data_IF_396487113146
#
_entry.id   IF_396487113146
#
_cell.length_a   1.000
_cell.length_b   1.000
_cell.length_c   1.000
_cell.angle_alpha   90.00
_cell.angle_beta   90.00
_cell.angle_gamma   90.00
#
_symmetry.space_group_name_H-M   'P 1'
#
loop_
_entity.id
_entity.type
_entity.pdbx_description
1 polymer ?
#
# COMPACT_ATOMS: atom_id res chain seq x y z
N UNK A 1 9.09 -15.64 -13.23
CA UNK A 1 8.10 -15.35 -12.60
C UNK A 1 8.50 -15.11 -10.85
N UNK A 2 9.71 -14.87 -10.47
CA UNK A 2 10.08 -14.17 -9.29
C UNK A 2 10.29 -12.46 -9.99
N UNK A 3 9.72 -11.47 -11.04
CA UNK A 3 9.99 -10.54 -10.77
C UNK A 3 8.90 -9.34 -10.35
N UNK A 4 8.18 -9.69 -10.66
CA UNK A 4 6.27 -9.19 -10.21
C UNK A 4 6.56 -9.45 -8.74
N UNK A 5 7.00 -10.71 -7.88
CA UNK A 5 7.51 -10.42 -6.71
C UNK A 5 8.32 -9.33 -6.01
N UNK A 6 9.59 -8.88 -6.89
CA UNK A 6 11.04 -8.71 -6.56
C UNK A 6 9.93 -6.75 -6.54
N UNK A 7 9.13 -6.80 -8.24
CA UNK A 7 8.49 -5.67 -8.17
C UNK A 7 7.68 -4.88 -6.81
N UNK A 8 7.08 -5.93 -6.57
CA UNK A 8 6.15 -5.80 -5.37
C UNK A 8 6.89 -5.26 -4.09
N UNK A 9 7.90 -6.20 -3.79
CA UNK A 9 8.98 -5.95 -2.50
C UNK A 9 9.35 -4.71 -2.51
N UNK A 10 9.97 -4.12 -3.86
CA UNK A 10 10.14 -2.63 -3.85
C UNK A 10 9.23 -1.75 -3.68
N UNK A 11 8.34 -2.01 -4.27
CA UNK A 11 6.97 -1.02 -4.15
C UNK A 11 6.69 -0.78 -3.03
N UNK A 12 6.35 -1.99 -1.73
CA UNK A 12 6.09 -2.18 -0.57
C UNK A 12 7.73 -1.62 0.02
N UNK A 13 8.70 -1.37 -0.42
CA UNK A 13 9.54 -0.77 0.35
C UNK A 13 10.00 0.64 0.37
N UNK A 14 9.34 1.38 -1.22
CA UNK A 14 9.35 2.54 -1.55
C UNK A 14 7.96 3.23 -0.44
N UNK A 15 6.87 2.87 -0.42
CA UNK A 15 6.17 3.65 0.76
C UNK A 15 6.56 3.01 2.11
N UNK A 16 7.04 2.42 2.39
CA UNK A 16 7.03 2.20 3.87
C UNK A 16 8.19 1.72 4.42
N UNK A 17 9.40 1.73 4.40
CA UNK A 17 11.29 2.17 4.61
C UNK A 17 11.18 3.31 4.02
N UNK A 18 11.32 3.81 3.01
CA UNK A 18 11.55 4.39 2.16
C UNK A 18 10.73 5.89 1.78
N UNK A 19 9.48 5.70 2.23
CA UNK A 19 8.49 6.82 2.42
C UNK A 19 8.58 7.91 1.34
N UNK A 20 8.78 7.27 -0.24
CA UNK A 20 9.34 8.37 -1.10
C UNK A 20 8.06 7.94 -2.32
N UNK A 21 7.28 9.36 -2.53
CA UNK A 21 5.97 8.97 -2.97
C UNK A 21 6.59 8.95 -4.80
N UNK A 22 7.63 9.58 -5.13
CA UNK A 22 8.07 9.58 -6.51
C UNK A 22 9.05 7.95 -7.09
N UNK A 23 9.56 7.42 -5.99
CA UNK A 23 10.08 6.14 -6.18
C UNK A 23 8.91 5.30 -5.97
N UNK A 24 7.95 5.52 -4.93
CA UNK A 24 6.43 4.38 -5.78
C UNK A 24 6.21 4.32 -6.54
N UNK A 25 5.90 5.54 -6.66
CA UNK A 25 5.14 5.89 -8.91
C UNK A 25 6.11 5.48 -9.44
N UNK A 26 6.91 6.16 -9.46
CA UNK A 26 8.40 5.11 -10.29
C UNK A 26 7.90 3.41 -10.65
N UNK A 27 7.70 2.78 -9.29
CA UNK A 27 7.30 1.21 -9.72
C UNK A 27 6.02 0.79 -9.97
N UNK A 28 5.33 2.00 -10.41
CA UNK A 28 3.75 1.71 -10.90
C UNK A 28 3.56 2.03 -12.38
N UNK A 29 2.82 1.55 -12.80
CA UNK A 29 2.04 1.50 -14.66
C UNK A 29 1.96 2.96 -14.42
N UNK A 30 1.15 3.75 -16.35
CA UNK A 30 1.30 4.77 -16.64
C UNK A 30 -0.11 4.96 -15.67
N UNK A 31 -1.27 4.34 -15.54
CA UNK A 31 -2.49 4.28 -15.88
C UNK A 31 -2.77 3.27 -14.73
N UNK A 32 -2.32 3.49 -13.40
CA UNK A 32 -2.27 2.90 -12.19
C UNK A 32 -3.43 3.40 -11.21
N UNK A 33 -4.49 1.99 -10.78
CA UNK A 33 -5.27 2.65 -9.18
C UNK A 33 -4.78 1.75 -8.08
N UNK A 34 -5.19 2.82 -6.79
CA UNK A 34 -5.31 2.07 -5.50
C UNK A 34 -6.38 1.87 -4.84
N UNK A 35 -6.71 1.39 -4.28
CA UNK A 35 -8.21 0.82 -3.78
C UNK A 35 -8.02 0.14 -2.32
N UNK A 36 -8.53 0.89 -1.22
CA UNK A 36 -8.62 0.51 0.39
C UNK A 36 -10.28 0.12 0.32
N UNK A 37 -10.90 -1.06 -0.03
CA UNK A 37 -11.94 -1.72 -0.35
C UNK A 37 -12.93 -0.97 0.81
N UNK A 38 -12.28 -0.89 1.96
CA UNK A 38 -13.41 -0.43 3.41
C UNK A 38 -13.42 0.56 3.57
N UNK A 39 -13.06 1.57 2.96
CA UNK A 39 -12.69 2.92 3.00
C UNK A 39 -13.27 3.65 1.73
N UNK A 40 -12.99 2.89 0.62
CA UNK A 40 -13.21 3.57 -0.78
C UNK A 40 -12.35 4.61 -0.78
N UNK A 41 -11.00 4.40 0.01
CA UNK A 41 -9.86 5.49 -0.71
C UNK A 41 -9.06 5.33 -1.43
N UNK A 42 -7.96 6.13 -2.16
CA UNK A 42 -7.21 5.75 -3.13
C UNK A 42 -6.76 6.80 -3.86
N UNK A 43 -7.23 6.42 -5.18
CA UNK A 43 -7.18 6.87 -6.58
C UNK A 43 -6.99 6.17 -8.17
N UNK A 44 -7.35 6.34 -8.88
CA UNK A 44 -7.00 6.03 -10.30
C UNK A 44 -6.46 7.31 -11.28
N UNK A 45 -5.58 6.63 -11.93
CA UNK A 45 -4.76 7.04 -13.08
C UNK A 45 -3.90 7.73 -12.24
N UNK A 46 -2.34 8.15 -12.64
CA UNK A 46 -1.26 8.92 -12.34
C UNK A 46 -1.64 9.74 -11.30
N UNK A 47 -2.56 11.20 -11.74
CA UNK A 47 -2.61 11.82 -10.64
C UNK A 47 -3.28 11.75 -9.63
N UNK A 48 -4.21 10.88 -9.68
CA UNK A 48 -5.27 10.70 -8.94
C UNK A 48 -4.27 9.87 -7.63
N UNK A 49 -3.65 8.69 -8.21
CA UNK A 49 -2.61 7.95 -7.08
C UNK A 49 -2.04 8.94 -6.65
N UNK A 50 -0.92 9.78 -7.68
CA UNK A 50 -0.06 10.08 -6.91
C UNK A 50 0.33 11.11 -5.86
N UNK A 51 -1.52 12.24 -6.26
CA UNK A 51 -2.08 12.94 -4.66
C UNK A 51 -2.12 11.93 -3.29
N UNK A 52 -2.93 10.77 -3.89
CA UNK A 52 -3.21 10.02 -2.77
C UNK A 52 -2.43 9.59 -1.94
N UNK A 53 -1.23 9.29 -2.52
CA UNK A 53 0.39 8.52 -1.30
C UNK A 53 1.19 9.91 -1.05
N UNK A 54 0.88 11.28 -1.75
CA UNK A 54 1.60 12.09 -1.21
C UNK A 54 1.24 13.17 -0.24
N UNK A 55 -0.67 13.01 0.13
CA UNK A 55 -1.08 13.75 0.62
C UNK A 55 -1.82 12.69 1.78
N UNK A 56 -2.50 11.59 1.57
CA UNK A 56 -3.10 10.81 2.27
C UNK A 56 -2.33 9.53 3.44
N UNK A 57 -1.30 8.57 1.74
CA UNK A 57 -0.86 7.73 2.78
C UNK A 57 0.34 7.60 3.39
N UNK A 58 1.51 8.14 2.59
CA UNK A 58 2.93 7.97 2.87
C UNK A 58 3.12 8.76 4.14
N UNK A 59 2.25 10.03 4.08
CA UNK A 59 2.89 10.77 5.79
C UNK A 59 2.27 10.18 6.58
N UNK A 60 0.93 9.69 6.64
CA UNK A 60 0.04 8.94 7.78
C UNK A 60 0.50 8.01 8.20
N UNK A 61 1.36 7.30 7.67
CA UNK A 61 1.85 5.80 8.46
C UNK A 61 2.34 6.32 9.47
N UNK A 62 2.47 5.50 10.34
CA UNK A 62 3.21 5.81 11.61
C UNK A 62 4.91 5.32 11.81
N UNK A 63 5.40 6.15 12.28
CA UNK A 63 7.10 5.92 12.27
C UNK A 63 7.64 4.48 12.59
N UNK A 64 7.14 3.82 13.36
CA UNK A 64 6.99 2.45 13.87
C UNK A 64 6.25 1.00 13.14
N UNK A 65 5.92 1.83 11.70
CA UNK A 65 5.03 0.71 11.19
C UNK A 65 5.72 -0.50 10.69
N UNK A 66 5.06 -1.73 10.85
CA UNK A 66 6.00 -3.34 10.57
C UNK A 66 4.90 -3.53 9.49
N UNK A 67 5.43 -3.74 8.36
CA UNK A 67 4.68 -4.65 7.70
C UNK A 67 5.25 -6.27 7.34
N UNK A 68 4.36 -7.15 7.74
CA UNK A 68 4.73 -8.96 7.86
C UNK A 68 4.13 -9.61 6.66
N UNK A 69 4.53 -9.73 5.58
CA UNK A 69 4.20 -10.63 4.67
C UNK A 69 3.93 -12.63 5.56
N UNK A 70 2.44 -12.65 5.39
CA UNK A 70 2.12 -14.16 6.35
C UNK A 70 1.95 -15.02 4.62
N UNK A 71 1.94 -15.00 4.06
CA UNK A 71 1.44 -16.11 3.04
C UNK A 71 1.19 -15.15 1.49
N UNK A 72 1.64 -15.84 0.31
CA UNK A 72 1.63 -14.77 -0.74
C UNK A 72 1.63 -15.95 -2.20
N UNK A 73 0.67 -15.81 -2.60
CA UNK A 73 0.31 -16.77 -3.78
C UNK A 73 0.68 -15.57 -5.24
N UNK A 74 1.10 -16.12 -5.73
CA UNK A 74 2.25 -15.69 -7.66
C UNK A 74 1.32 -16.65 -8.71
N UNK A 75 0.61 -15.56 -9.27
CA UNK A 75 0.42 -15.75 -10.94
C UNK A 75 0.90 -15.38 -11.80
N UNK A 76 0.34 -14.94 -13.10
CA UNK A 76 1.18 -14.74 -14.10
C UNK A 76 1.48 -13.48 -13.73
N UNK A 77 0.67 -12.18 -13.82
CA UNK A 77 0.31 -10.92 -14.03
C UNK A 77 -0.58 -10.21 -12.99
N UNK A 78 -0.95 -11.12 -11.59
CA UNK A 78 -1.38 -10.79 -10.46
C UNK A 78 -0.57 -11.13 -9.22
N UNK A 79 -0.30 -10.98 -8.11
CA UNK A 79 -0.66 -11.31 -6.67
C UNK A 79 -1.56 -10.95 -5.64
N UNK A 80 -1.63 -11.95 -4.79
CA UNK A 80 -2.02 -11.74 -3.34
C UNK A 80 -1.23 -12.14 -2.14
N UNK A 81 -1.47 -10.86 -1.71
CA UNK A 81 -0.48 -10.76 -0.24
C UNK A 81 -0.76 -11.14 0.66
N UNK A 82 -0.99 -11.67 1.66
CA UNK A 82 -1.87 -11.87 2.96
C UNK A 82 -0.89 -11.52 4.31
N UNK A 83 -0.73 -10.06 4.51
CA UNK A 83 -0.09 -9.46 5.29
C UNK A 83 -0.45 -9.06 6.62
N UNK A 84 0.28 -8.70 7.93
CA UNK A 84 -0.29 -7.91 9.14
C UNK A 84 0.55 -6.62 9.58
N UNK A 85 -0.21 -5.30 9.43
CA UNK A 85 0.50 -3.86 9.27
C UNK A 85 0.24 -3.81 11.28
N UNK A 86 1.48 -3.48 11.36
CA UNK A 86 1.54 -3.28 12.76
C UNK A 86 2.09 -2.00 13.30
N UNK A 87 0.97 -0.81 13.94
CA UNK A 87 1.85 0.38 14.33
C UNK A 87 1.51 1.17 15.77
N UNK A 88 1.94 1.94 16.12
CA UNK A 88 1.38 2.51 17.43
C UNK A 88 0.63 3.96 16.72
N UNK A 89 -0.97 3.93 17.21
CA UNK A 89 -2.19 4.87 16.62
C UNK A 89 -1.59 6.32 16.93
N UNK A 90 -0.53 6.96 16.54
CA UNK A 90 0.11 8.23 17.02
C UNK A 90 -0.27 9.45 16.21
N UNK A 91 -0.86 9.30 15.24
CA UNK A 91 -1.51 9.96 14.30
C UNK A 91 -2.75 9.88 13.58
N UNK A 92 -3.65 10.96 12.98
CA UNK A 92 -4.91 9.84 11.78
C UNK A 92 -4.44 9.28 10.82
N UNK A 93 -5.14 7.97 10.41
CA UNK A 93 -4.62 7.41 9.42
C UNK A 93 -6.18 7.39 8.90
N UNK A 94 -6.41 8.24 7.67
CA UNK A 94 -7.77 8.78 7.05
C UNK A 94 -7.96 7.49 6.18
N UNK A 95 -6.80 7.03 5.46
CA UNK A 95 -6.97 5.65 4.44
C UNK A 95 -7.61 4.72 5.21
N UNK A 96 -7.20 4.26 6.39
CA UNK A 96 -7.57 3.21 6.87
C UNK A 96 -8.79 3.44 8.34
N UNK A 97 -8.64 4.15 9.11
CA UNK A 97 -9.55 4.93 9.88
C UNK A 97 -10.14 6.32 10.04
N UNK A 98 -11.10 6.69 9.42
CA UNK A 98 -11.19 8.13 9.04
C UNK A 98 -11.95 8.57 9.86
N UNK A 99 -11.34 10.02 10.84
CA UNK A 99 -12.21 10.55 11.94
C UNK A 99 -11.43 10.24 13.19
N UNK A 100 -11.02 9.06 13.22
CA UNK A 100 -10.68 8.02 14.32
C UNK A 100 -9.88 9.00 15.05
N UNK A 101 -9.34 10.06 15.85
CA UNK A 101 -8.34 10.76 16.36
C UNK A 101 -7.27 9.34 17.08
N UNK A 102 -5.86 10.12 17.17
CA UNK A 102 -5.16 9.14 17.90
C UNK A 102 -5.14 9.11 18.92
N UNK A 103 -5.30 7.07 19.53
CA UNK A 103 -5.46 6.21 20.11
C UNK A 103 -4.71 6.18 20.98
N UNK A 104 -3.09 6.50 20.77
CA UNK A 104 -1.85 5.87 21.45
C UNK A 104 -1.92 4.51 21.82
N UNK A 105 -2.66 3.50 21.14
CA UNK A 105 -2.82 2.41 21.30
C UNK A 105 -1.99 1.65 20.33
N UNK A 106 -1.13 0.35 20.47
CA UNK A 106 -0.55 -0.48 19.52
C UNK A 106 -1.69 -1.37 18.84
N UNK A 107 -1.54 -1.55 17.46
CA UNK A 107 -2.46 -1.96 16.39
C UNK A 107 -2.04 -3.00 15.76
N UNK A 108 -2.82 -4.12 15.65
CA UNK A 108 -2.52 -5.17 14.50
C UNK A 108 -3.67 -5.53 13.94
N UNK A 109 -3.16 -5.02 12.47
CA UNK A 109 -4.32 -5.76 11.92
C UNK A 109 -3.78 -6.00 10.34
N UNK A 110 -4.47 -7.40 10.05
CA UNK A 110 -4.32 -8.94 9.03
C UNK A 110 -5.30 -7.64 7.53
N UNK A 111 -4.49 -7.86 6.57
CA UNK A 111 -4.77 -7.18 5.39
C UNK A 111 -4.48 -8.70 4.31
N UNK A 112 -5.61 -8.29 3.36
CA UNK A 112 -5.36 -8.80 1.98
C UNK A 112 -4.76 -7.92 0.74
N UNK A 113 -4.14 -7.96 0.68
CA UNK A 113 -3.43 -7.10 -1.30
C UNK A 113 -3.60 -8.02 -2.05
N UNK A 114 -4.58 -7.40 -3.44
CA UNK A 114 -4.45 -7.76 -4.63
C UNK A 114 -3.54 -7.04 -5.09
N UNK A 115 -2.92 -7.09 -6.28
CA UNK A 115 -2.15 -6.95 -6.57
C UNK A 115 -1.68 -7.27 -8.01
N UNK A 116 -2.10 -6.31 -9.05
CA UNK A 116 -2.43 -6.16 -10.58
C UNK A 116 -0.87 -5.67 -11.73
N UNK A 117 -0.59 -6.32 -12.27
CA UNK A 117 0.84 -5.88 -13.16
C UNK A 117 0.53 -5.77 -14.53
N UNK A 118 1.24 -4.77 -14.99
CA UNK A 118 1.01 -4.47 -16.38
C UNK A 118 3.15 -4.40 -16.44
N UNK A 119 3.52 -5.36 -17.62
CA UNK A 119 4.89 -4.82 -18.34
C UNK A 119 5.83 -5.21 -16.53
N UNK A 120 5.86 -5.65 -16.08
CA UNK A 120 6.55 -5.78 -14.38
C UNK A 120 6.32 -4.36 -13.39
N UNK A 121 5.05 -3.38 -13.92
CA UNK A 121 4.72 -2.67 -13.01
C UNK A 121 3.72 -2.69 -12.25
N UNK A 122 3.44 -2.16 -11.32
CA UNK A 122 2.38 -2.20 -10.37
C UNK A 122 1.07 -1.70 -11.00
N UNK A 123 0.21 -2.29 -11.61
CA UNK A 123 -0.94 -1.65 -12.75
C UNK A 123 -2.17 -1.01 -11.52
N UNK A 124 -2.04 -1.87 -10.49
CA UNK A 124 -3.17 -1.32 -8.93
C UNK A 124 -2.97 -2.35 -8.05
N UNK A 125 -4.31 -2.03 -7.23
CA UNK A 125 -4.00 -2.40 -6.02
C UNK A 125 -5.37 -2.84 -4.92
N UNK A 126 -6.40 -3.75 -4.88
CA UNK A 126 -7.15 -3.53 -3.97
C UNK A 126 -7.18 -4.35 -2.36
N UNK A 127 -6.91 -3.49 -1.52
CA UNK A 127 -6.62 -3.96 -0.15
C UNK A 127 -7.92 -4.08 0.74
N UNK A 128 -7.78 -5.13 1.45
CA UNK A 128 -8.73 -5.38 2.46
C UNK A 128 -8.25 -4.92 3.41
#
# INVERSE_FOLDING_TARGET
MHDIEKRWEEHMRCEFELRDVKATMATMADHPFVNHIPTMTGGYGYEEVYQFYKNHFIPSIPADANVRSISRIVGKDKLVDELVLSFTHDREIDFMLPGIPPTHKHVELAHIVIVYFKEQKVLGEHIY
#
